data_IF_944777944511
#
_entry.id   IF_944777944511
#
_cell.length_a   1.000
_cell.length_b   1.000
_cell.length_c   1.000
_cell.angle_alpha   90.00
_cell.angle_beta   90.00
_cell.angle_gamma   90.00
#
_symmetry.space_group_name_H-M   'P 1'
#
loop_
_entity.id
_entity.type
_entity.pdbx_description
1 polymer ?
#
# COMPACT_ATOMS: atom_id res chain seq x y z
N UNK A 1 19.95 -6.89 26.06
CA UNK A 1 21.33 -7.02 26.52
C UNK A 1 22.12 -5.81 25.48
N UNK A 2 21.05 -5.22 24.50
CA UNK A 2 22.77 -4.31 23.92
C UNK A 2 22.03 -2.57 24.49
N UNK A 3 20.94 -2.62 25.28
CA UNK A 3 20.60 -1.33 25.92
C UNK A 3 20.84 -0.97 27.24
N UNK A 4 21.67 -2.12 27.69
CA UNK A 4 22.27 -1.87 29.03
C UNK A 4 23.80 -1.02 29.29
N UNK A 5 24.30 -1.09 27.85
CA UNK A 5 25.77 -1.11 27.49
C UNK A 5 25.93 0.36 26.71
N UNK A 6 25.05 0.52 25.87
CA UNK A 6 25.17 1.73 25.20
C UNK A 6 24.13 2.98 25.07
N UNK A 7 25.06 4.30 25.67
CA UNK A 7 23.95 5.48 25.91
C UNK A 7 23.70 5.77 24.89
N UNK A 8 24.03 5.36 23.88
CA UNK A 8 23.75 6.50 22.19
C UNK A 8 22.57 5.74 22.33
N UNK A 9 22.07 4.33 22.34
CA UNK A 9 20.92 3.94 21.93
C UNK A 9 19.98 3.50 22.92
N UNK A 10 19.91 4.15 23.57
CA UNK A 10 18.81 4.44 25.25
C UNK A 10 17.76 5.63 24.79
N UNK A 11 18.55 6.09 24.25
CA UNK A 11 16.89 7.54 23.35
C UNK A 11 16.40 7.11 22.10
N UNK A 12 16.89 5.95 21.27
CA UNK A 12 16.20 5.38 20.36
C UNK A 12 14.87 4.16 20.48
N UNK A 13 13.93 5.14 19.96
CA UNK A 13 12.61 4.08 19.79
C UNK A 13 12.94 2.34 19.41
N UNK A 14 12.21 1.71 20.26
CA UNK A 14 12.73 0.21 20.02
C UNK A 14 10.79 -0.43 19.46
N UNK A 15 11.32 -1.32 17.89
CA UNK A 15 10.31 -1.74 17.71
C UNK A 15 10.16 -3.02 17.63
N UNK A 16 9.41 -3.92 18.33
CA UNK A 16 9.25 -5.33 18.26
C UNK A 16 8.51 -6.07 17.39
N UNK A 17 9.02 -6.93 16.24
CA UNK A 17 8.87 -7.91 15.50
C UNK A 17 7.56 -9.03 15.87
N UNK A 18 6.39 -9.41 15.67
CA UNK A 18 5.73 -10.12 16.18
C UNK A 18 5.51 -11.26 14.67
N UNK A 19 6.37 -12.16 14.83
CA UNK A 19 6.05 -13.04 13.32
C UNK A 19 5.26 -14.63 13.66
N UNK A 20 5.60 -15.53 13.27
CA UNK A 20 4.67 -16.83 13.00
C UNK A 20 4.08 -16.81 11.86
N UNK A 21 4.16 -16.33 10.68
CA UNK A 21 3.20 -16.64 9.63
C UNK A 21 1.76 -16.61 9.86
N UNK A 22 1.00 -17.37 9.16
CA UNK A 22 -0.31 -17.29 9.52
C UNK A 22 -1.36 -18.41 10.46
N UNK A 23 -0.43 -18.60 11.19
CA UNK A 23 -0.38 -19.49 12.61
C UNK A 23 -0.32 -18.64 13.79
N UNK A 24 -2.06 -18.55 14.03
CA UNK A 24 -1.97 -17.48 15.63
C UNK A 24 -1.54 -18.44 16.98
N UNK A 25 -1.64 -19.53 17.33
CA UNK A 25 -0.95 -19.99 18.03
C UNK A 25 0.60 -19.87 18.50
N UNK A 26 1.25 -20.00 16.74
CA UNK A 26 2.66 -19.45 17.00
C UNK A 26 3.07 -17.69 17.55
N UNK A 27 2.27 -17.03 16.78
CA UNK A 27 2.39 -15.43 16.90
C UNK A 27 2.02 -15.47 18.64
N UNK A 28 0.92 -16.18 19.26
CA UNK A 28 0.71 -15.43 20.37
C UNK A 28 1.64 -16.55 21.50
N UNK A 29 2.48 -17.46 20.95
CA UNK A 29 3.66 -18.10 21.27
C UNK A 29 5.12 -16.90 21.47
N UNK A 30 4.92 -16.36 20.28
CA UNK A 30 5.51 -14.84 20.34
C UNK A 30 5.52 -13.91 21.83
N UNK A 31 4.37 -13.80 21.42
CA UNK A 31 3.54 -12.57 22.43
C UNK A 31 4.04 -12.72 24.02
N UNK A 32 3.77 -14.02 24.24
CA UNK A 32 3.87 -14.48 25.98
C UNK A 32 5.51 -14.54 26.30
N UNK A 33 6.10 -14.57 25.13
CA UNK A 33 7.81 -14.26 25.55
C UNK A 33 8.25 -12.98 25.90
N UNK A 34 7.42 -12.01 24.96
CA UNK A 34 8.19 -10.59 24.91
C UNK A 34 7.70 -9.90 25.93
N UNK A 35 8.41 -9.09 26.87
CA UNK A 35 8.86 -7.96 27.09
C UNK A 35 8.54 -6.84 26.52
N UNK A 36 7.22 -6.22 26.54
CA UNK A 36 6.77 -5.05 25.63
C UNK A 36 7.27 -3.70 26.66
N UNK A 37 7.69 -4.12 27.91
CA UNK A 37 7.70 -2.63 28.95
C UNK A 37 9.11 -1.28 28.42
N UNK A 38 9.82 -1.79 27.22
CA UNK A 38 10.64 -1.19 26.45
C UNK A 38 10.25 -0.43 24.95
N UNK A 39 9.24 -1.23 24.68
CA UNK A 39 8.29 -0.91 23.25
C UNK A 39 7.82 0.29 23.02
N UNK A 40 7.99 0.74 21.70
CA UNK A 40 7.48 2.08 21.40
C UNK A 40 6.67 1.85 20.19
N UNK A 41 6.62 0.21 19.69
CA UNK A 41 5.71 -0.45 18.67
C UNK A 41 5.88 -1.32 18.62
N UNK A 42 4.34 -1.96 17.88
CA UNK A 42 4.92 -3.27 17.25
C UNK A 42 4.85 -3.58 15.77
N UNK A 43 5.35 -4.13 15.11
CA UNK A 43 5.43 -4.51 14.19
C UNK A 43 5.17 -5.66 13.30
N UNK A 44 3.91 -5.82 12.96
CA UNK A 44 3.13 -7.15 12.70
C UNK A 44 3.64 -7.72 11.36
N UNK A 45 4.86 -8.43 11.39
CA UNK A 45 5.17 -9.24 10.49
C UNK A 45 4.90 -10.92 9.95
N UNK A 46 5.35 -11.12 8.61
CA UNK A 46 5.47 -12.67 8.62
C UNK A 46 4.81 -13.19 8.04
N UNK A 47 3.21 -12.20 7.77
CA UNK A 47 1.91 -12.66 7.14
C UNK A 47 2.19 -13.20 5.42
N UNK A 48 3.13 -12.91 4.77
CA UNK A 48 3.49 -13.11 3.38
C UNK A 48 4.79 -13.54 3.00
N UNK A 49 5.03 -14.20 3.90
CA UNK A 49 6.66 -14.95 3.57
C UNK A 49 6.11 -15.47 2.40
N UNK A 50 5.22 -16.48 2.74
CA UNK A 50 4.75 -17.85 1.68
C UNK A 50 3.67 -18.09 0.79
N UNK A 51 4.00 -16.42 0.55
CA UNK A 51 3.38 -16.26 -0.90
C UNK A 51 4.52 -16.72 -1.95
N UNK A 52 5.38 -17.21 -2.20
CA UNK A 52 6.10 -17.66 -3.63
C UNK A 52 6.35 -18.89 -3.95
N UNK A 53 6.00 -19.63 -4.90
CA UNK A 53 5.83 -21.16 -5.05
C UNK A 53 7.57 -21.79 -5.11
N UNK A 54 7.63 -22.99 -5.20
CA UNK A 54 8.64 -23.35 -5.22
C UNK A 54 9.42 -23.06 -6.26
N UNK A 55 8.52 -22.58 -7.71
CA UNK A 55 9.09 -21.72 -8.70
C UNK A 55 9.74 -20.45 -8.79
N UNK A 56 9.93 -19.62 -7.90
CA UNK A 56 9.99 -18.58 -6.69
C UNK A 56 8.84 -17.49 -8.14
N UNK A 57 7.46 -18.27 -8.24
CA UNK A 57 6.24 -17.19 -9.02
C UNK A 57 5.67 -16.71 -7.46
N UNK A 58 4.51 -15.62 -7.81
CA UNK A 58 4.02 -15.21 -7.38
C UNK A 58 2.85 -15.79 -7.02
N UNK A 59 1.97 -16.85 -5.54
CA UNK A 59 0.84 -17.13 -5.61
C UNK A 59 0.23 -16.59 -5.54
N UNK A 60 -1.17 -17.12 -5.34
CA UNK A 60 -2.74 -16.16 -5.48
C UNK A 60 -2.70 -15.81 -3.59
N UNK A 61 -2.92 -14.71 -3.59
CA UNK A 61 -2.52 -13.61 -2.40
C UNK A 61 -3.58 -13.59 -1.26
N UNK A 62 -4.86 -14.17 -2.02
CA UNK A 62 -6.69 -13.99 -1.32
C UNK A 62 -6.57 -14.86 -0.58
N UNK A 63 -6.03 -16.52 -0.63
CA UNK A 63 -6.59 -17.32 0.71
C UNK A 63 -5.32 -16.47 2.01
N UNK A 64 -3.97 -15.95 1.67
CA UNK A 64 -3.45 -15.62 3.09
C UNK A 64 -4.00 -14.49 3.37
N UNK A 65 -4.53 -13.67 2.53
CA UNK A 65 -5.29 -12.34 3.14
C UNK A 65 -6.42 -12.59 3.79
N UNK A 66 -7.23 -13.93 3.68
CA UNK A 66 -8.42 -14.36 4.29
C UNK A 66 -8.33 -14.71 5.68
N UNK A 67 -6.93 -15.71 5.58
CA UNK A 67 -6.21 -16.37 6.87
C UNK A 67 -5.78 -15.13 7.82
N UNK A 68 -5.24 -14.37 6.92
CA UNK A 68 -4.24 -12.56 7.69
C UNK A 68 -5.49 -12.16 8.69
N UNK A 69 -6.68 -12.08 8.28
CA UNK A 69 -8.35 -11.32 8.75
C UNK A 69 -8.47 -12.05 9.68
N UNK A 70 -8.66 -13.22 9.69
CA UNK A 70 -9.12 -14.38 10.76
C UNK A 70 -8.57 -13.99 11.88
N UNK A 71 -6.88 -13.92 11.38
CA UNK A 71 -5.81 -13.97 12.82
C UNK A 71 -5.62 -12.69 13.41
N UNK A 72 -5.60 -11.69 12.48
CA UNK A 72 -5.29 -9.76 12.80
C UNK A 72 -6.39 -9.67 13.82
N UNK A 73 -7.54 -9.44 14.11
CA UNK A 73 -8.36 -9.01 15.07
C UNK A 73 -7.80 -10.12 16.79
N UNK A 74 -8.06 -10.87 16.87
CA UNK A 74 -7.50 -12.15 17.81
C UNK A 74 -5.75 -11.74 18.23
N UNK A 75 -4.85 -11.53 17.82
CA UNK A 75 -4.04 -10.99 17.66
C UNK A 75 -3.69 -9.79 18.39
N UNK A 76 -4.32 -8.78 17.85
CA UNK A 76 -4.41 -7.18 17.95
C UNK A 76 -5.05 -7.16 19.27
N UNK A 77 -5.85 -8.01 20.13
CA UNK A 77 -6.26 -8.18 21.24
C UNK A 77 -5.54 -8.04 22.41
N UNK A 78 -4.60 -8.81 21.30
CA UNK A 78 -3.25 -9.29 23.04
C UNK A 78 -2.11 -8.41 23.31
N UNK A 79 -2.06 -7.50 22.58
CA UNK A 79 -1.11 -6.79 22.13
C UNK A 79 -1.54 -5.30 23.66
N UNK A 80 -0.50 -4.65 23.92
CA UNK A 80 -0.64 -3.72 24.71
C UNK A 80 -1.01 -2.62 24.31
N UNK A 81 -2.58 -2.03 24.31
CA UNK A 81 -3.86 -1.02 24.09
C UNK A 81 -2.86 0.40 23.68
N UNK A 82 -1.35 0.75 24.26
CA UNK A 82 -1.10 2.38 24.41
C UNK A 82 0.15 1.99 23.22
N UNK A 83 0.52 1.34 23.08
CA UNK A 83 1.26 1.02 21.67
C UNK A 83 1.04 0.77 20.15
N UNK A 84 1.74 2.00 19.16
CA UNK A 84 1.32 1.35 17.86
C UNK A 84 1.31 0.00 17.27
N UNK A 85 0.40 -0.48 16.44
CA UNK A 85 0.66 -1.21 15.39
C UNK A 85 0.93 -0.94 14.23
N UNK A 86 1.84 -1.75 13.74
CA UNK A 86 2.71 -1.23 12.09
C UNK A 86 2.28 -2.56 11.39
N UNK A 87 1.70 -2.54 10.45
CA UNK A 87 1.60 -3.67 9.52
C UNK A 87 1.98 -2.95 8.38
N UNK A 88 2.63 -4.37 7.69
CA UNK A 88 3.89 -4.02 6.23
C UNK A 88 3.17 -5.06 5.18
N UNK A 89 3.21 -4.64 4.05
CA UNK A 89 2.88 -5.32 2.68
C UNK A 89 1.12 -5.48 2.72
N UNK A 90 0.51 -4.43 3.04
CA UNK A 90 -0.77 -4.51 2.65
C UNK A 90 -1.22 -3.21 2.28
N UNK A 91 -1.67 -3.09 1.21
CA UNK A 91 -1.87 -1.76 0.30
C UNK A 91 -2.90 -1.36 -0.59
N UNK A 92 -3.88 -2.26 -0.70
CA UNK A 92 -5.17 -1.88 -1.34
C UNK A 92 -6.01 -1.44 0.01
N UNK A 93 -6.15 -0.24 -0.54
CA UNK A 93 -7.69 1.01 0.40
C UNK A 93 -8.47 0.29 1.17
N UNK A 94 -9.08 -1.01 0.45
CA UNK A 94 -10.20 -2.16 1.21
C UNK A 94 -9.31 -2.36 2.18
N UNK A 95 -8.46 -3.37 1.83
CA UNK A 95 -7.42 -4.33 2.58
C UNK A 95 -7.32 -3.08 4.01
N UNK A 96 -5.97 -1.91 3.57
CA UNK A 96 -6.04 -1.38 4.94
C UNK A 96 -6.93 -0.95 5.68
N UNK A 97 -8.37 -0.45 5.25
CA UNK A 97 -9.16 -0.28 5.85
C UNK A 97 -9.97 -1.18 6.68
N UNK A 98 -9.78 -2.02 6.13
CA UNK A 98 -10.16 -4.00 7.11
C UNK A 98 -8.90 -4.09 7.83
N UNK A 99 -8.07 -3.27 7.77
CA UNK A 99 -7.01 -3.80 8.97
C UNK A 99 -6.77 -2.66 10.14
N UNK A 100 -7.21 -1.40 9.69
CA UNK A 100 -7.50 0.07 10.39
C UNK A 100 -8.86 -0.71 11.61
N UNK A 101 -9.59 -1.66 11.00
CA UNK A 101 -10.79 -2.29 11.92
C UNK A 101 -10.46 -3.53 12.33
N UNK A 102 -9.28 -4.01 11.70
CA UNK A 102 -8.85 -5.01 13.08
C UNK A 102 -8.07 -4.63 14.40
N UNK A 103 -7.86 -3.30 14.18
CA UNK A 103 -6.81 -2.41 14.80
C UNK A 103 -5.11 -2.03 14.80
N UNK A 104 -4.95 -2.22 13.74
CA UNK A 104 -3.75 -1.90 13.24
C UNK A 104 -4.06 -0.10 13.06
N UNK A 105 -2.51 0.56 13.25
CA UNK A 105 -2.71 1.77 13.24
C UNK A 105 -1.92 2.51 12.48
N UNK A 106 -0.17 2.01 11.67
CA UNK A 106 0.46 2.36 10.79
C UNK A 106 0.84 1.24 9.53
N UNK A 107 0.93 1.75 8.48
CA UNK A 107 1.55 0.74 7.49
C UNK A 107 2.08 1.63 6.11
N UNK A 108 3.17 0.88 5.69
CA UNK A 108 3.87 1.30 4.62
C UNK A 108 3.33 2.18 3.30
N UNK A 109 4.10 3.00 3.11
CA UNK A 109 3.65 3.59 1.61
C UNK A 109 4.61 2.69 -0.02
N UNK A 110 4.21 1.78 0.11
CA UNK A 110 5.30 0.77 -0.58
C UNK A 110 4.74 0.86 -1.90
N UNK A 111 3.19 1.03 -2.20
CA UNK A 111 2.42 0.86 -3.25
C UNK A 111 2.56 2.16 -4.53
N UNK A 112 2.29 2.87 -3.72
CA UNK A 112 2.92 4.22 -4.64
C UNK A 112 4.05 3.97 -5.27
N UNK A 113 5.09 3.69 -4.72
CA UNK A 113 6.48 3.74 -5.48
C UNK A 113 6.56 2.59 -6.34
N UNK A 114 6.13 1.40 -6.07
CA UNK A 114 6.06 -0.06 -6.68
C UNK A 114 5.59 0.79 -8.39
N UNK A 115 3.74 0.64 -8.51
CA UNK A 115 3.40 1.55 -9.40
C UNK A 115 4.22 2.11 -10.24
N UNK A 116 4.79 3.45 -9.64
CA UNK A 116 5.13 4.17 -10.39
C UNK A 116 6.47 3.87 -10.92
N UNK A 117 7.21 2.86 -10.37
CA UNK A 117 8.46 2.71 -11.06
C UNK A 117 8.16 1.62 -12.06
N UNK A 118 6.85 0.88 -12.12
CA UNK A 118 6.16 0.03 -13.49
C UNK A 118 5.49 0.92 -14.33
N UNK A 119 5.54 2.61 -14.64
CA UNK A 119 4.79 3.09 -15.07
C UNK A 119 2.91 3.07 -15.15
N UNK A 120 2.81 2.44 -13.79
CA UNK A 120 0.96 2.67 -13.81
C UNK A 120 0.62 3.95 -12.35
N UNK A 121 -0.17 5.00 -13.18
CA UNK A 121 -0.73 5.37 -12.30
C UNK A 121 -1.83 5.03 -11.61
N UNK A 122 -2.43 5.37 -10.30
CA UNK A 122 -3.58 4.46 -9.99
C UNK A 122 -4.69 5.49 -9.84
N UNK A 123 -5.60 4.74 -9.81
CA UNK A 123 -6.96 5.56 -10.58
C UNK A 123 -7.90 4.97 -8.84
N UNK A 124 -7.94 6.41 -7.98
CA UNK A 124 -8.98 5.54 -6.65
C UNK A 124 -10.34 5.95 -6.94
N UNK A 125 -11.31 5.08 -7.01
CA UNK A 125 -12.79 5.29 -7.72
C UNK A 125 -13.34 6.03 -6.52
N UNK A 126 -12.72 5.67 -5.29
CA UNK A 126 -13.51 6.78 -4.32
C UNK A 126 -13.25 8.41 -3.99
N UNK A 127 -12.15 8.99 -4.95
CA UNK A 127 -11.97 10.47 -5.33
C UNK A 127 -13.21 10.75 -5.80
N UNK A 128 -13.71 12.07 -5.05
CA UNK A 128 -15.01 12.86 -5.21
C UNK A 128 -13.94 14.02 -5.07
N UNK A 129 -13.94 15.06 -5.94
CA UNK A 129 -13.43 16.64 -6.03
C UNK A 129 -14.57 16.98 -5.11
N UNK A 130 -14.29 18.09 -3.83
CA UNK A 130 -14.39 18.58 -3.13
C UNK A 130 -15.79 19.46 -3.51
N UNK A 131 -15.45 19.70 -4.90
CA UNK A 131 -16.56 20.81 -5.83
C UNK A 131 -17.49 19.87 -6.37
N UNK A 132 -17.52 19.27 -6.85
CA UNK A 132 -18.24 17.97 -7.62
C UNK A 132 -19.96 17.59 -7.05
N UNK A 133 -20.63 18.97 -7.35
CA UNK A 133 -21.52 18.19 -6.90
C UNK A 133 -22.45 16.77 -7.57
N UNK A 134 -22.53 16.24 -6.82
CA UNK A 134 -23.01 14.77 -6.74
C UNK A 134 -23.50 14.21 -8.55
N UNK A 135 -22.45 14.22 -9.10
CA UNK A 135 -22.50 13.92 -10.32
C UNK A 135 -22.09 12.30 -10.40
N UNK A 136 -23.24 11.17 -10.86
CA UNK A 136 -23.18 10.07 -10.93
C UNK A 136 -22.29 9.58 -11.51
N UNK A 137 -20.83 8.98 -11.38
CA UNK A 137 -19.89 9.08 -11.82
C UNK A 137 -19.94 7.24 -11.87
N UNK A 138 -19.81 6.67 -12.96
CA UNK A 138 -20.28 4.86 -12.82
C UNK A 138 -18.67 4.47 -11.86
N UNK A 139 -19.18 4.19 -10.82
CA UNK A 139 -18.67 3.61 -9.54
C UNK A 139 -18.38 2.46 -10.24
N UNK A 140 -17.01 2.45 -11.06
CA UNK A 140 -16.21 0.75 -11.00
C UNK A 140 -16.09 0.02 -9.92
N UNK A 141 -16.30 -1.15 -9.89
CA UNK A 141 -16.29 -1.55 -8.40
C UNK A 141 -14.56 -2.34 -8.20
N UNK A 142 -13.58 -2.03 -9.06
CA UNK A 142 -12.69 -2.27 -9.12
C UNK A 142 -11.65 -0.70 -8.87
N UNK A 143 -10.60 -0.62 -8.49
CA UNK A 143 -9.46 0.37 -8.41
C UNK A 143 -8.92 -0.35 -10.00
N UNK A 144 -8.82 0.90 -10.63
CA UNK A 144 -8.29 0.80 -12.10
C UNK A 144 -7.12 1.90 -12.33
N UNK A 145 -6.07 1.36 -13.04
CA UNK A 145 -5.09 1.92 -13.00
C UNK A 145 -4.90 2.34 -14.85
N UNK A 146 -3.80 2.89 -15.30
CA UNK A 146 -3.52 3.89 -16.49
C UNK A 146 -1.72 3.19 -16.79
N UNK A 147 -1.78 1.88 -17.55
CA UNK A 147 -0.38 2.02 -17.75
C UNK A 147 0.17 2.82 -19.20
N UNK A 148 1.64 3.29 -18.52
CA UNK A 148 2.21 3.90 -19.24
C UNK A 148 3.82 3.08 -20.33
N UNK A 149 3.90 3.67 -21.51
CA UNK A 149 3.01 4.37 -22.82
C UNK A 149 2.07 3.71 -22.73
N UNK A 150 0.89 5.02 -22.92
CA UNK A 150 -0.95 4.37 -23.80
C UNK A 150 -0.57 3.22 -24.78
N UNK A 151 -1.31 2.61 -24.84
CA UNK A 151 -1.75 1.83 -26.00
C UNK A 151 -1.97 2.19 -27.08
N UNK A 152 -1.17 1.91 -28.47
CA UNK A 152 -1.43 2.77 -29.63
C UNK A 152 -2.76 2.52 -30.31
N UNK A 153 -3.51 1.17 -29.51
CA UNK A 153 -5.23 0.57 -29.89
C UNK A 153 -6.08 1.55 -29.55
N UNK A 154 -5.51 2.03 -28.37
CA UNK A 154 -6.30 2.70 -27.72
C UNK A 154 -6.80 3.94 -28.35
N UNK A 155 -5.83 4.44 -29.60
CA UNK A 155 -5.79 5.60 -30.41
C UNK A 155 -7.21 5.44 -31.41
N UNK A 156 -7.22 4.28 -31.83
CA UNK A 156 -8.01 4.11 -32.90
C UNK A 156 -9.38 4.53 -32.86
N UNK A 157 -10.06 3.87 -31.29
CA UNK A 157 -11.31 4.56 -31.14
C UNK A 157 -11.58 5.63 -30.27
N UNK A 158 -10.91 6.18 -29.98
CA UNK A 158 -11.07 7.42 -29.33
C UNK A 158 -10.72 8.89 -29.81
N UNK A 159 -11.40 9.90 -30.20
CA UNK A 159 -11.15 11.08 -30.47
C UNK A 159 -9.69 11.44 -29.53
N UNK A 160 -9.01 12.52 -30.06
CA UNK A 160 -7.73 12.84 -29.20
C UNK A 160 -7.96 13.53 -27.73
N UNK A 161 -9.27 13.26 -27.54
CA UNK A 161 -9.81 13.84 -26.33
C UNK A 161 -8.72 13.05 -24.70
N UNK A 162 -8.40 12.12 -24.86
CA UNK A 162 -7.94 10.99 -23.91
C UNK A 162 -6.08 11.59 -23.73
N UNK A 163 -5.66 12.01 -24.70
CA UNK A 163 -4.42 12.53 -24.45
C UNK A 163 -4.25 13.77 -23.43
N UNK A 164 -5.56 14.52 -23.72
CA UNK A 164 -5.72 15.66 -22.65
C UNK A 164 -6.08 15.91 -21.79
N UNK A 165 -6.50 14.71 -21.16
CA UNK A 165 -7.00 14.14 -19.84
C UNK A 165 -5.58 14.28 -18.83
N UNK A 166 -6.24 14.89 -17.58
CA UNK A 166 -5.56 14.46 -16.74
C UNK A 166 -5.37 12.74 -16.05
N UNK A 167 -4.27 12.73 -15.14
CA UNK A 167 -4.59 11.22 -14.59
C UNK A 167 -5.44 10.32 -14.42
N UNK A 168 -6.16 11.93 -13.04
CA UNK A 168 -7.52 11.35 -12.61
C UNK A 168 -7.61 12.94 -12.16
N UNK A 169 -9.49 12.73 -13.13
CA UNK A 169 -10.64 13.63 -12.93
C UNK A 169 -10.14 14.80 -11.39
N UNK A 170 -9.94 15.94 -11.56
CA UNK A 170 -10.38 16.72 -10.01
C UNK A 170 -9.59 16.18 -9.02
N UNK A 171 -8.06 15.88 -9.29
CA UNK A 171 -7.06 15.57 -8.47
C UNK A 171 -6.29 16.92 -8.30
N UNK A 172 -6.19 16.87 -7.33
CA UNK A 172 -5.22 18.28 -7.25
C UNK A 172 -3.63 18.10 -6.51
N UNK A 173 -2.99 16.87 -6.86
CA UNK A 173 -1.86 16.78 -6.84
C UNK A 173 -1.52 17.82 -8.17
N UNK A 174 -0.15 17.72 -8.22
CA UNK A 174 0.95 18.67 -9.27
C UNK A 174 0.85 17.76 -10.62
N UNK A 175 0.37 17.11 -10.65
CA UNK A 175 0.91 16.51 -11.76
C UNK A 175 -1.04 16.43 -12.81
N UNK A 176 -1.67 15.88 -11.83
CA UNK A 176 -2.97 16.00 -12.60
C UNK A 176 -3.38 17.64 -12.74
N UNK A 177 -2.70 18.58 -12.28
CA UNK A 177 -3.08 19.72 -11.73
C UNK A 177 -2.39 20.29 -13.52
N UNK A 178 -1.49 20.09 -13.82
CA UNK A 178 -0.16 20.33 -14.47
C UNK A 178 0.21 19.44 -15.83
N UNK A 179 -0.60 18.67 -16.02
CA UNK A 179 0.17 17.78 -17.38
C UNK A 179 -0.37 17.19 -17.35
N UNK A 180 -0.31 15.93 -18.80
CA UNK A 180 -1.81 15.00 -19.09
C UNK A 180 -1.66 14.07 -19.38
N UNK A 181 -2.36 12.96 -19.71
CA UNK A 181 -1.60 11.60 -19.93
C UNK A 181 -1.04 11.46 -20.88
N UNK A 182 -1.26 12.14 -21.94
CA UNK A 182 -0.11 12.11 -23.34
C UNK A 182 1.56 12.41 -23.45
N UNK A 183 1.97 13.50 -22.18
CA UNK A 183 2.58 13.98 -21.88
C UNK A 183 4.05 13.36 -20.97
N UNK A 184 2.84 12.49 -20.02
CA UNK A 184 3.27 11.17 -19.58
C UNK A 184 3.79 10.07 -19.95
N UNK A 185 3.01 10.01 -20.95
CA UNK A 185 2.96 8.80 -22.48
C UNK A 185 4.21 9.26 -23.08
N UNK A 186 4.16 10.01 -23.37
CA UNK A 186 5.74 10.89 -24.17
C UNK A 186 6.68 10.81 -23.53
N UNK A 187 7.23 10.97 -22.07
CA UNK A 187 7.83 11.01 -21.33
C UNK A 187 8.64 9.40 -20.75
N UNK A 188 7.44 8.59 -20.75
CA UNK A 188 7.86 6.97 -20.91
C UNK A 188 8.40 6.47 -22.11
N UNK A 189 7.52 6.81 -23.55
CA UNK A 189 8.48 6.25 -24.57
C UNK A 189 9.60 6.48 -24.73
N UNK A 190 10.20 7.86 -24.55
CA UNK A 190 11.61 8.25 -24.34
C UNK A 190 12.57 8.00 -23.10
N UNK A 191 12.07 7.58 -22.57
CA UNK A 191 12.44 7.05 -21.15
C UNK A 191 13.22 8.08 -20.21
N UNK A 192 12.10 8.94 -20.12
CA UNK A 192 12.58 9.88 -19.26
C UNK A 192 12.21 9.70 -17.60
N UNK A 193 13.07 10.35 -17.05
CA UNK A 193 13.18 9.70 -15.46
C UNK A 193 12.01 10.82 -14.65
N UNK A 194 11.53 12.23 -15.47
CA UNK A 194 10.76 12.74 -14.89
C UNK A 194 8.96 12.06 -15.17
N UNK A 195 8.79 10.97 -16.25
CA UNK A 195 7.71 10.07 -16.15
C UNK A 195 7.67 9.69 -14.59
N UNK A 196 8.54 8.98 -14.07
CA UNK A 196 8.15 8.56 -13.17
C UNK A 196 8.27 9.22 -11.98
N UNK A 197 9.33 10.42 -11.48
CA UNK A 197 8.71 11.68 -10.68
C UNK A 197 7.22 11.99 -10.98
N UNK A 198 6.41 12.30 -11.83
CA UNK A 198 5.28 13.16 -11.92
C UNK A 198 4.35 11.85 -11.59
N UNK A 199 4.46 10.31 -11.61
CA UNK A 199 3.82 9.45 -11.25
C UNK A 199 3.94 9.54 -9.89
N UNK A 200 4.87 9.92 -9.70
CA UNK A 200 4.83 9.50 -7.32
C UNK A 200 4.46 10.48 -6.61
N UNK A 201 3.98 11.72 -7.76
CA UNK A 201 2.81 12.87 -6.79
C UNK A 201 1.71 13.08 -6.84
#
# INVERSE_FOLDING_TARGET
VCFTLNLVLAGIPMLFSVTGGNDLDQRLRGLAKTDFSKASGVVLDGFFLDCIDESNQPMDRRPHLDCMFEVLPKLCLQLPSHLPRILTNIWQPDEVARAVTCGVDIFDGTLPFRLSRSGLAWLYPGWTPHSAASTTSRQTPFPSWIAFPLDKELLKGSSGSVFNQPLQEGCSCFTCQRHNRGYISHLHSVNEMLAHILLMM
#
